data_IF_065213945057
#
_entry.id   IF_065213945057
#
_cell.length_a   1.000
_cell.length_b   1.000
_cell.length_c   1.000
_cell.angle_alpha   90.00
_cell.angle_beta   90.00
_cell.angle_gamma   90.00
#
_symmetry.space_group_name_H-M   'P 1'
#
loop_
_entity.id
_entity.type
_entity.pdbx_description
1 polymer ?
#
# COMPACT_ATOMS: atom_id res chain seq x y z
N UNK A 1 -15.78 6.74 -33.25
CA UNK A 1 -14.68 7.45 -32.02
C UNK A 1 -13.78 7.00 -32.31
N UNK A 2 -12.48 7.90 -31.89
CA UNK A 2 -11.27 7.48 -31.32
C UNK A 2 -11.68 6.27 -30.28
N UNK A 3 -10.96 5.04 -30.53
CA UNK A 3 -11.00 3.99 -28.88
C UNK A 3 -9.71 4.61 -28.08
N UNK A 4 -10.16 5.09 -26.91
CA UNK A 4 -9.43 5.66 -25.98
C UNK A 4 -8.51 4.47 -25.60
N UNK A 5 -7.27 4.29 -25.91
CA UNK A 5 -6.25 3.43 -25.39
C UNK A 5 -5.92 3.72 -23.81
N UNK A 6 -6.73 2.63 -22.57
CA UNK A 6 -6.55 3.16 -21.23
C UNK A 6 -5.14 2.64 -20.82
N UNK A 7 -4.18 1.78 -21.58
CA UNK A 7 -3.02 1.39 -21.14
C UNK A 7 -2.06 2.59 -21.13
N UNK A 8 -2.47 3.69 -21.97
CA UNK A 8 -1.37 4.20 -22.47
C UNK A 8 -1.80 6.04 -21.01
N UNK A 9 -2.64 5.51 -19.93
CA UNK A 9 -2.73 6.26 -19.12
C UNK A 9 -1.78 6.29 -17.94
N UNK A 10 -1.05 7.39 -17.48
CA UNK A 10 -0.34 7.48 -16.52
C UNK A 10 -1.06 6.45 -15.09
N UNK A 11 -0.10 6.02 -14.38
CA UNK A 11 -0.22 4.81 -12.70
C UNK A 11 -1.37 6.54 -12.27
N UNK A 12 -2.28 5.63 -12.09
CA UNK A 12 -3.01 6.73 -10.51
C UNK A 12 -2.51 6.58 -9.66
N UNK A 13 -2.61 8.18 -8.91
CA UNK A 13 -1.87 8.61 -8.00
C UNK A 13 -2.50 7.99 -6.47
N UNK A 14 -2.95 7.29 -6.18
CA UNK A 14 -3.72 6.41 -5.83
C UNK A 14 -3.09 5.38 -5.31
N UNK A 15 -2.69 4.38 -6.36
CA UNK A 15 -1.81 3.21 -6.58
C UNK A 15 -0.26 3.35 -5.49
N UNK A 16 -0.10 3.52 -4.65
CA UNK A 16 1.34 3.95 -4.07
C UNK A 16 2.29 2.88 -4.35
N UNK A 17 3.57 3.40 -4.62
CA UNK A 17 4.44 2.25 -4.63
C UNK A 17 5.70 2.11 -3.36
N UNK A 18 4.65 1.06 -2.94
CA UNK A 18 5.59 0.52 -1.64
C UNK A 18 6.49 0.17 -1.03
N UNK A 19 7.49 0.50 -0.31
CA UNK A 19 9.25 0.62 -0.43
C UNK A 19 9.00 -0.32 1.62
N UNK A 20 9.57 -1.24 1.48
CA UNK A 20 9.37 -2.09 3.38
C UNK A 20 10.42 -0.90 4.14
N UNK A 21 11.26 -0.42 3.56
CA UNK A 21 12.69 -0.09 4.45
C UNK A 21 11.95 1.48 4.50
N UNK A 22 11.21 2.43 3.78
CA UNK A 22 10.91 3.68 3.99
C UNK A 22 9.80 3.97 5.05
N UNK A 23 8.91 2.53 4.99
CA UNK A 23 7.79 1.83 5.79
C UNK A 23 8.45 2.10 7.34
N UNK A 24 9.01 0.90 6.94
CA UNK A 24 10.17 0.79 8.25
C UNK A 24 10.71 2.12 9.29
N UNK A 25 11.48 3.10 8.46
CA UNK A 25 11.80 4.09 9.02
C UNK A 25 10.68 5.04 9.61
N UNK A 26 9.62 5.20 8.88
CA UNK A 26 8.40 6.08 9.39
C UNK A 26 8.18 5.08 10.57
N UNK A 27 8.06 4.02 10.42
CA UNK A 27 7.79 3.16 12.00
C UNK A 27 8.41 3.85 13.26
N UNK A 28 9.76 3.87 12.80
CA UNK A 28 10.43 3.69 13.63
C UNK A 28 10.31 5.21 14.40
N UNK A 29 10.55 6.18 13.30
CA UNK A 29 10.17 7.39 13.92
C UNK A 29 9.09 7.78 14.59
N UNK A 30 7.99 7.15 14.29
CA UNK A 30 6.34 7.12 14.70
C UNK A 30 6.92 7.09 16.28
N UNK A 31 7.38 5.42 16.61
CA UNK A 31 7.93 4.76 17.57
C UNK A 31 8.39 5.63 18.55
N UNK A 32 9.13 6.50 18.14
CA UNK A 32 10.21 7.11 19.16
C UNK A 32 10.10 8.49 19.52
N UNK A 33 8.42 8.76 18.92
CA UNK A 33 8.59 10.00 18.61
C UNK A 33 7.19 9.98 20.28
N UNK A 34 6.45 8.73 20.51
CA UNK A 34 6.07 8.45 21.68
C UNK A 34 6.66 7.84 23.28
N UNK A 35 7.83 8.06 22.71
CA UNK A 35 8.78 7.84 24.74
C UNK A 35 8.78 9.39 25.06
N UNK A 36 8.96 9.21 26.02
CA UNK A 36 9.53 11.16 26.75
C UNK A 36 10.88 11.04 26.39
N UNK A 37 11.26 12.64 25.88
CA UNK A 37 12.08 12.95 25.09
C UNK A 37 13.59 12.67 26.06
N UNK A 38 13.52 12.55 27.31
CA UNK A 38 14.93 11.93 27.77
C UNK A 38 15.57 10.59 27.67
N UNK A 39 14.41 9.71 26.86
CA UNK A 39 15.05 8.25 26.79
C UNK A 39 15.02 8.38 25.09
N UNK A 40 14.35 9.32 24.32
CA UNK A 40 14.32 9.14 23.03
C UNK A 40 15.94 8.53 22.30
N UNK A 41 17.28 9.16 22.83
CA UNK A 41 17.81 9.42 22.26
C UNK A 41 18.68 7.62 22.41
N UNK A 42 18.40 7.23 23.63
CA UNK A 42 18.09 5.66 23.80
C UNK A 42 17.55 4.94 22.94
N UNK A 43 16.68 5.05 22.69
CA UNK A 43 15.41 4.40 22.27
C UNK A 43 15.84 4.12 20.68
N UNK A 44 16.37 5.32 20.31
CA UNK A 44 16.92 5.10 18.86
C UNK A 44 18.35 4.61 18.44
N UNK A 45 19.11 4.51 19.57
CA UNK A 45 20.01 3.89 19.58
C UNK A 45 19.64 1.90 19.37
N UNK A 46 19.25 1.87 20.33
CA UNK A 46 18.31 0.58 20.52
C UNK A 46 17.35 -0.04 19.18
N UNK A 47 16.81 1.21 18.49
CA UNK A 47 15.82 0.56 17.55
C UNK A 47 16.79 0.51 15.96
N UNK A 48 18.18 0.75 16.18
CA UNK A 48 19.49 0.28 14.97
C UNK A 48 19.81 -0.66 15.13
N UNK A 49 19.81 -1.55 16.15
CA UNK A 49 19.97 -2.83 16.33
C UNK A 49 19.00 -3.72 15.92
N UNK A 50 19.82 -4.64 14.75
CA UNK A 50 18.86 -5.94 14.28
C UNK A 50 18.17 -7.00 15.49
N UNK A 51 18.86 -7.11 16.75
CA UNK A 51 18.85 -8.06 17.67
C UNK A 51 17.99 -7.51 18.37
N UNK A 52 17.50 -6.16 18.83
CA UNK A 52 16.99 -5.65 19.66
C UNK A 52 15.07 -5.79 19.60
N UNK A 53 14.95 -6.32 20.49
CA UNK A 53 13.39 -7.01 20.12
C UNK A 53 12.55 -5.71 19.55
N UNK A 54 12.68 -4.27 20.23
CA UNK A 54 11.90 -2.98 19.38
C UNK A 54 12.54 -3.19 17.93
N UNK A 55 13.26 -3.49 17.47
CA UNK A 55 13.68 -3.26 15.66
C UNK A 55 12.75 -4.49 15.14
N UNK A 56 13.29 -5.63 15.88
CA UNK A 56 12.18 -6.80 15.63
C UNK A 56 10.28 -6.56 15.60
N UNK A 57 10.09 -6.12 16.33
CA UNK A 57 8.43 -5.34 16.70
C UNK A 57 8.31 -4.48 15.34
N UNK A 58 9.32 -3.43 15.14
CA UNK A 58 8.92 -2.49 14.38
C UNK A 58 8.80 -3.12 12.84
N UNK A 59 9.61 -4.07 12.57
CA UNK A 59 9.77 -4.53 10.90
C UNK A 59 8.48 -5.23 11.11
N UNK A 60 8.29 -6.53 12.11
CA UNK A 60 6.79 -6.99 11.87
C UNK A 60 5.68 -5.89 11.44
N UNK A 61 5.68 -4.85 12.70
CA UNK A 61 4.19 -3.73 11.81
C UNK A 61 4.77 -3.29 10.50
N UNK A 62 6.07 -2.59 9.69
CA UNK A 62 6.42 -2.29 8.79
C UNK A 62 5.46 -3.38 7.84
N UNK A 63 5.93 -5.08 7.33
CA UNK A 63 5.03 -5.63 7.16
C UNK A 63 3.55 -6.39 7.09
N UNK A 64 3.08 -5.82 7.68
CA UNK A 64 1.82 -5.79 8.50
C UNK A 64 0.87 -4.56 7.55
N UNK A 65 1.80 -3.40 7.99
CA UNK A 65 0.95 -2.00 7.44
C UNK A 65 1.16 -2.12 5.62
N UNK A 66 2.76 -2.63 5.25
CA UNK A 66 3.03 -2.53 3.53
C UNK A 66 2.24 -3.70 3.09
N UNK A 67 1.69 -4.83 3.53
CA UNK A 67 0.17 -5.78 3.20
C UNK A 67 -0.99 -5.16 3.76
N UNK A 68 -1.38 -4.24 4.35
CA UNK A 68 -2.73 -3.48 4.42
C UNK A 68 -2.81 -2.32 2.94
N UNK A 69 -1.59 -1.51 2.87
CA UNK A 69 -1.27 -0.80 1.89
C UNK A 69 -1.64 -1.22 0.53
N UNK A 70 -1.08 -2.64 0.15
CA UNK A 70 -0.87 -2.96 -0.56
C UNK A 70 -2.68 -4.02 -1.42
N UNK A 71 -3.15 -4.17 -0.20
CA UNK A 71 -4.62 -4.31 -0.06
C UNK A 71 -5.46 -2.67 -0.59
N UNK A 72 -5.08 -1.97 -0.31
CA UNK A 72 -5.78 -0.59 -0.64
C UNK A 72 -5.35 -0.73 -1.91
N UNK A 73 -4.08 -0.64 -2.58
CA UNK A 73 -4.00 -0.35 -4.02
C UNK A 73 -4.85 -1.02 -4.83
N UNK A 74 -4.80 -3.16 -4.89
CA UNK A 74 -5.54 -3.48 -4.91
C UNK A 74 -6.90 -3.19 -5.36
N UNK A 75 -7.66 -3.04 -3.80
CA UNK A 75 -9.07 -2.27 -3.81
C UNK A 75 -9.27 -0.82 -4.48
N UNK A 76 -8.29 -0.27 -4.19
CA UNK A 76 -8.33 1.20 -5.59
C UNK A 76 -8.34 0.58 -7.30
N UNK A 77 -7.13 -0.24 -7.41
CA UNK A 77 -7.12 -0.50 -8.67
C UNK A 77 -8.60 -1.33 -9.25
N UNK A 78 -9.36 -2.00 -8.65
CA UNK A 78 -10.39 -2.90 -9.06
C UNK A 78 -11.43 -1.64 -8.92
N UNK A 79 -11.45 -0.52 -8.31
CA UNK A 79 -12.58 0.17 -9.00
C UNK A 79 -12.37 0.96 -10.28
N UNK A 80 -11.53 0.96 -11.08
CA UNK A 80 -10.96 1.58 -12.04
C UNK A 80 -11.13 0.53 -13.42
N UNK A 81 -11.69 1.28 -14.48
CA UNK A 81 -11.57 0.57 -15.66
C UNK A 81 -10.08 0.01 -16.56
N UNK A 82 -9.64 1.06 -16.53
CA UNK A 82 -7.96 0.37 -16.57
C UNK A 82 -7.37 -0.62 -16.08
N UNK A 83 -7.84 -0.42 -14.85
CA UNK A 83 -6.74 -1.62 -13.90
C UNK A 83 -7.59 -2.61 -13.31
N UNK A 84 -8.61 -2.82 -13.28
CA UNK A 84 -9.69 -3.86 -13.13
C UNK A 84 -9.77 -5.16 -13.68
N UNK A 85 -9.90 -6.27 -13.00
CA UNK A 85 -9.97 -7.79 -13.85
C UNK A 85 -10.84 -8.31 -13.28
N UNK A 86 -11.11 -9.64 -13.97
CA UNK A 86 -11.95 -10.58 -13.90
C UNK A 86 -13.74 -9.98 -13.44
N UNK A 87 -13.85 -10.77 -12.44
CA UNK A 87 -14.96 -10.00 -11.55
C UNK A 87 -15.20 -8.86 -11.51
N UNK A 88 -14.39 -8.04 -11.10
CA UNK A 88 -14.10 -6.11 -10.92
C UNK A 88 -14.57 -5.52 -11.92
N UNK A 89 -13.82 -6.14 -13.35
CA UNK A 89 -14.38 -5.68 -13.85
C UNK A 89 -15.61 -5.60 -14.85
N UNK A 90 -16.70 -6.97 -14.79
CA UNK A 90 -17.64 -7.46 -15.00
C UNK A 90 -18.84 -6.50 -14.20
N UNK A 91 -18.30 -6.23 -13.05
CA UNK A 91 -19.07 -5.11 -11.90
C UNK A 91 -19.26 -4.34 -12.79
N UNK A 92 -17.97 -3.43 -13.08
CA UNK A 92 -18.06 -1.92 -13.49
C UNK A 92 -18.81 -2.01 -15.12
N UNK A 93 -18.35 -2.85 -16.25
CA UNK A 93 -19.41 -2.82 -17.36
C UNK A 93 -21.14 -3.16 -17.34
N UNK A 94 -21.52 -3.44 -15.98
CA UNK A 94 -22.73 -3.04 -15.63
C UNK A 94 -23.17 -2.19 -15.15
N UNK A 95 -22.53 -0.73 -14.78
CA UNK A 95 -22.71 0.53 -14.48
C UNK A 95 -22.90 0.89 -16.00
N UNK A 96 -22.71 0.15 -16.93
CA UNK A 96 -22.42 0.98 -18.61
C UNK A 96 -23.85 -0.11 -19.11
N UNK A 97 -24.95 -0.46 -18.59
CA UNK A 97 -25.47 -1.53 -19.00
C UNK A 97 -24.66 -3.11 -19.93
N UNK A 98 -23.53 -3.00 -19.97
CA UNK A 98 -22.92 -4.32 -20.69
C UNK A 98 -22.40 -5.33 -19.52
N UNK A 99 -22.97 -6.80 -20.16
CA UNK A 99 -22.35 -7.66 -19.80
C UNK A 99 -21.08 -8.47 -20.22
N UNK A 100 -20.87 -9.27 -19.69
CA UNK A 100 -19.78 -10.37 -20.62
C UNK A 100 -20.11 -11.01 -21.13
N UNK A 101 -19.82 -11.25 -22.74
CA UNK A 101 -20.61 -12.70 -23.43
C UNK A 101 -19.97 -13.68 -23.30
N UNK A 102 -20.72 -14.65 -22.88
CA UNK A 102 -20.50 -15.73 -22.29
C UNK A 102 -21.04 -16.44 -24.23
N UNK A 103 -19.55 -17.19 -24.48
CA UNK A 103 -19.66 -18.61 -25.62
C UNK A 103 -19.75 -19.96 -25.30
#
# INVERSE_FOLDING_TARGET
>A
MPTVDLSQLPQPAIIEALDFEVILAEIKQFMISKFPEEVRTAVAAALELESEPLNIIAQAFAWRELLLRQRINDGAAACMLSHSVATDLDNIAGNMDTERLVI
#
